data_IF_471643229017
#
_entry.id   IF_471643229017
#
_cell.length_a   1.000
_cell.length_b   1.000
_cell.length_c   1.000
_cell.angle_alpha   90.00
_cell.angle_beta   90.00
_cell.angle_gamma   90.00
#
_symmetry.space_group_name_H-M   'P 1'
#
loop_
_entity.id
_entity.type
_entity.pdbx_description
1 polymer ?
#
# COMPACT_ATOMS: atom_id res chain seq x y z
N UNK A 1 -23.84 0.18 0.94
CA UNK A 1 -22.23 -0.29 0.75
C UNK A 1 -21.03 0.81 1.95
N UNK A 2 -20.50 0.13 2.93
CA UNK A 2 -19.92 0.89 3.60
C UNK A 2 -18.77 1.57 3.32
N UNK A 3 -18.29 2.69 2.75
CA UNK A 3 -17.20 2.98 2.81
C UNK A 3 -16.30 2.95 3.49
N UNK A 4 -15.62 2.26 3.98
CA UNK A 4 -14.19 2.04 4.39
C UNK A 4 -13.26 3.20 4.54
N UNK A 5 -12.50 3.77 5.63
CA UNK A 5 -11.91 4.94 6.26
C UNK A 5 -10.61 4.72 5.19
N UNK A 6 -10.25 5.04 4.41
CA UNK A 6 -8.70 4.74 3.66
C UNK A 6 -7.69 5.13 4.51
N UNK A 7 -7.74 4.93 5.75
CA UNK A 7 -6.25 5.12 6.99
C UNK A 7 -6.47 3.08 7.36
N UNK A 8 -4.96 2.17 7.33
CA UNK A 8 -5.11 1.20 7.55
C UNK A 8 -4.42 0.55 6.60
N UNK A 9 -3.52 -0.60 6.69
CA UNK A 9 -3.28 -1.15 5.76
C UNK A 9 -3.89 -1.77 4.68
N UNK A 10 -5.11 -1.44 4.81
CA UNK A 10 -5.77 -1.79 3.58
C UNK A 10 -6.19 -0.44 2.61
N UNK A 11 -5.95 0.81 3.06
CA UNK A 11 -5.13 2.19 2.94
C UNK A 11 -4.50 2.74 1.94
N UNK A 12 -3.13 1.54 1.72
CA UNK A 12 -1.65 1.84 1.03
C UNK A 12 -2.49 1.52 -0.55
N UNK A 13 -3.12 0.25 -0.64
CA UNK A 13 -3.59 -0.02 -1.68
C UNK A 13 -4.57 0.69 -2.58
N UNK A 14 -5.72 0.88 -1.75
CA UNK A 14 -6.84 1.74 -2.16
C UNK A 14 -6.29 2.93 -2.63
N UNK A 15 -5.41 3.58 -2.19
CA UNK A 15 -4.86 5.17 -3.09
C UNK A 15 -4.45 5.42 -4.60
N UNK A 16 -3.43 3.68 -4.56
CA UNK A 16 -3.03 2.93 -5.87
C UNK A 16 -3.93 2.58 -6.82
N UNK A 17 -5.35 2.14 -6.02
CA UNK A 17 -6.19 1.70 -7.14
C UNK A 17 -6.53 3.23 -7.48
N UNK A 18 -7.17 3.72 -6.66
CA UNK A 18 -8.06 5.19 -6.73
C UNK A 18 -7.27 6.02 -7.94
N UNK A 19 -6.04 6.05 -8.04
CA UNK A 19 -5.49 6.86 -8.98
C UNK A 19 -5.31 6.21 -10.55
N UNK A 20 -5.29 5.06 -10.08
CA UNK A 20 -5.42 3.85 -11.38
C UNK A 20 -6.85 3.99 -11.80
N UNK A 21 -7.78 3.77 -11.31
CA UNK A 21 -9.04 4.07 -12.07
C UNK A 21 -9.39 5.10 -12.53
N UNK A 22 -8.89 6.44 -12.02
CA UNK A 22 -9.25 8.18 -12.39
C UNK A 22 -8.12 8.16 -13.69
N UNK A 23 -6.94 7.59 -13.80
CA UNK A 23 -6.43 7.36 -14.90
C UNK A 23 -6.81 6.68 -16.00
N UNK A 24 -7.09 5.68 -15.95
CA UNK A 24 -7.63 4.43 -16.89
C UNK A 24 -9.31 5.24 -17.44
N UNK A 25 -10.09 5.48 -16.54
CA UNK A 25 -11.22 6.61 -16.64
C UNK A 25 -10.78 7.90 -17.47
N UNK A 26 -9.76 8.50 -17.20
CA UNK A 26 -9.29 9.64 -18.06
C UNK A 26 -8.93 9.41 -19.52
N UNK A 27 -7.89 8.37 -19.99
CA UNK A 27 -8.07 7.80 -21.01
C UNK A 27 -8.79 7.23 -22.13
N UNK A 28 -10.02 6.96 -21.59
CA UNK A 28 -11.05 6.60 -21.91
C UNK A 28 -12.28 7.77 -22.26
N UNK A 29 -12.17 8.75 -21.94
CA UNK A 29 -12.53 10.20 -22.37
C UNK A 29 -12.23 11.30 -23.28
N UNK A 30 -13.06 11.96 -23.17
CA UNK A 30 -12.83 13.46 -23.96
C UNK A 30 -12.05 13.97 -23.70
N UNK A 31 -11.19 15.00 -24.29
CA UNK A 31 -9.94 15.97 -23.70
C UNK A 31 -10.45 17.03 -22.63
N UNK A 32 -11.34 17.54 -22.87
CA UNK A 32 -12.00 17.86 -21.43
C UNK A 32 -11.53 17.17 -20.20
N UNK A 33 -12.52 16.16 -20.41
CA UNK A 33 -12.69 15.30 -19.06
C UNK A 33 -11.31 14.67 -18.84
N UNK A 34 -10.17 14.22 -19.85
CA UNK A 34 -9.14 14.23 -19.44
C UNK A 34 -8.38 15.07 -18.96
N UNK A 35 -8.10 15.84 -19.92
CA UNK A 35 -7.41 17.31 -18.75
C UNK A 35 -7.98 17.63 -17.22
N UNK A 36 -9.05 17.78 -17.26
CA UNK A 36 -9.95 17.69 -15.42
C UNK A 36 -9.68 16.66 -15.20
N UNK A 37 -9.53 15.50 -15.65
CA UNK A 37 -9.24 13.95 -14.28
C UNK A 37 -7.44 14.06 -13.94
N UNK A 38 -6.77 14.50 -14.94
CA UNK A 38 -5.37 14.77 -14.47
C UNK A 38 -5.02 15.89 -13.83
N UNK A 39 -5.42 17.10 -13.72
CA UNK A 39 -6.07 17.80 -12.66
C UNK A 39 -5.91 17.55 -11.02
N UNK A 40 -7.29 16.33 -11.63
CA UNK A 40 -7.74 15.98 -10.37
C UNK A 40 -6.44 15.49 -9.33
N UNK A 41 -5.79 14.22 -9.93
CA UNK A 41 -4.90 13.42 -10.06
C UNK A 41 -3.28 13.92 -9.45
N UNK A 42 -3.08 14.85 -9.89
CA UNK A 42 -1.95 15.93 -9.91
C UNK A 42 -2.56 16.58 -8.25
N UNK A 43 -3.79 16.94 -8.10
CA UNK A 43 -4.04 17.63 -6.64
C UNK A 43 -3.93 16.63 -5.62
N UNK A 44 -4.27 15.14 -6.18
CA UNK A 44 -4.58 14.57 -5.15
C UNK A 44 -3.10 13.62 -4.42
N UNK A 45 -2.24 13.67 -5.34
CA UNK A 45 -0.73 13.08 -5.66
C UNK A 45 0.02 13.94 -4.92
N UNK A 46 -0.39 15.71 -4.81
CA UNK A 46 0.52 16.83 -4.51
C UNK A 46 0.17 16.80 -2.94
N UNK A 47 -1.17 17.45 -2.73
CA UNK A 47 -1.60 18.26 -1.54
C UNK A 47 -2.94 17.71 -1.06
N UNK A 48 -2.83 15.83 -0.67
CA UNK A 48 -4.08 15.59 -0.08
C UNK A 48 -3.84 14.61 0.77
N UNK A 49 -4.33 15.43 2.11
CA UNK A 49 -4.10 14.68 3.34
C UNK A 49 -4.93 13.59 3.49
N UNK A 50 -4.80 12.29 3.35
CA UNK A 50 -5.04 11.00 3.32
C UNK A 50 -5.56 10.42 4.76
N UNK A 51 -4.88 10.86 6.46
CA UNK A 51 -5.07 10.78 7.41
C UNK A 51 -6.21 11.55 7.84
N UNK A 52 -6.18 12.83 7.16
CA UNK A 52 -7.23 13.98 8.01
C UNK A 52 -8.61 13.91 6.51
N UNK A 53 -8.63 13.43 5.57
CA UNK A 53 -9.34 12.95 4.21
C UNK A 53 -9.55 14.66 3.86
N UNK A 54 -8.14 15.76 3.83
CA UNK A 54 -8.43 16.97 3.54
C UNK A 54 -7.54 17.35 2.65
N UNK A 55 -7.90 18.13 1.80
CA UNK A 55 -7.56 19.21 0.75
C UNK A 55 -7.58 20.46 1.20
N UNK A 56 -6.28 21.21 1.84
CA UNK A 56 -6.46 22.31 2.20
C UNK A 56 -5.44 23.60 1.72
N UNK A 57 -6.04 24.05 0.04
CA UNK A 57 -4.39 24.32 -0.79
C UNK A 57 -5.56 25.75 -1.41
N UNK A 58 -4.46 26.63 -1.55
CA UNK A 58 -4.72 27.65 -1.52
C UNK A 58 -5.00 27.85 -3.26
N UNK A 59 -6.16 28.59 -3.63
CA UNK A 59 -6.50 29.00 -5.51
C UNK A 59 -5.12 29.36 -5.95
N UNK A 60 -4.17 30.24 -5.52
CA UNK A 60 -2.83 30.69 -6.63
C UNK A 60 -1.96 29.48 -6.11
N UNK A 61 -1.88 28.55 -5.40
CA UNK A 61 -1.00 27.64 -5.23
C UNK A 61 -1.72 26.46 -5.79
N UNK A 62 -2.69 26.19 -6.20
CA UNK A 62 -3.34 25.26 -7.31
C UNK A 62 -3.22 25.62 -8.78
N UNK A 63 -3.34 27.13 -8.74
CA UNK A 63 -3.24 27.74 -10.22
C UNK A 63 -1.34 27.53 -10.75
N UNK A 64 -0.75 27.49 -9.70
CA UNK A 64 0.96 27.28 -10.19
C UNK A 64 1.01 25.76 -9.98
N UNK A 65 0.64 24.93 -9.28
CA UNK A 65 0.52 23.43 -9.63
C UNK A 65 -0.07 23.07 -11.20
N UNK A 66 -0.48 23.89 -11.82
CA UNK A 66 -1.63 23.43 -13.02
C UNK A 66 -1.20 24.15 -14.31
N UNK A 67 -0.41 25.18 -13.60
CA UNK A 67 0.26 26.46 -14.59
C UNK A 67 -0.76 26.75 -15.42
N UNK A 68 -1.73 27.02 -14.56
CA UNK A 68 -3.10 27.85 -15.61
C UNK A 68 -3.12 29.51 -14.32
N UNK A 69 -4.28 30.06 -15.30
CA UNK A 69 -4.32 31.01 -14.23
C UNK A 69 -5.60 30.95 -13.19
N UNK A 70 -5.75 31.13 -12.21
CA UNK A 70 -6.58 31.66 -11.06
C UNK A 70 -8.45 31.13 -11.63
N UNK A 71 -8.79 31.71 -12.50
CA UNK A 71 -10.38 31.75 -13.05
C UNK A 71 -10.40 30.36 -13.59
N UNK A 72 -9.15 29.72 -14.21
CA UNK A 72 -9.46 28.58 -14.77
C UNK A 72 -9.30 27.64 -13.66
N UNK A 73 -8.84 27.59 -12.68
CA UNK A 73 -8.64 26.85 -11.19
C UNK A 73 -10.43 26.73 -10.68
N UNK A 74 -11.24 28.05 -10.54
CA UNK A 74 -12.38 28.02 -10.51
C UNK A 74 -13.03 27.34 -10.75
N UNK A 75 -13.24 27.45 -11.87
CA UNK A 75 -14.25 26.58 -13.08
C UNK A 75 -13.88 25.12 -12.69
N UNK A 76 -12.20 24.91 -12.55
CA UNK A 76 -12.47 23.16 -12.63
C UNK A 76 -12.68 22.34 -10.94
N UNK A 77 -12.31 23.30 -9.99
CA UNK A 77 -12.93 22.96 -8.46
C UNK A 77 -14.35 22.99 -8.69
N UNK A 78 -15.22 23.59 -9.49
CA UNK A 78 -16.48 24.12 -9.34
C UNK A 78 -16.94 22.60 -9.78
N UNK A 79 -16.43 21.98 -11.43
CA UNK A 79 -16.38 21.01 -11.93
C UNK A 79 -17.02 20.15 -11.24
N UNK A 80 -15.83 19.81 -10.35
CA UNK A 80 -15.33 18.84 -9.65
C UNK A 80 -16.35 18.50 -8.41
N UNK A 81 -16.76 19.89 -7.60
CA UNK A 81 -18.08 19.37 -6.64
C UNK A 81 -19.54 19.63 -7.37
N UNK A 82 -19.28 19.61 -8.56
CA UNK A 82 -21.14 19.59 -9.20
C UNK A 82 -20.84 18.27 -10.05
N UNK A 83 -19.82 17.72 -10.13
CA UNK A 83 -19.72 16.06 -10.18
C UNK A 83 -19.90 15.10 -8.75
N UNK A 84 -20.19 15.73 -7.83
CA UNK A 84 -19.59 14.79 -6.49
C UNK A 84 -18.42 14.52 -6.33
N UNK A 85 -17.24 14.75 -6.87
CA UNK A 85 -15.73 14.24 -6.95
C UNK A 85 -15.02 15.02 -5.83
N UNK A 86 -15.22 16.21 -5.64
CA UNK A 86 -14.87 17.05 -4.67
C UNK A 86 -16.05 17.64 -3.39
N UNK A 87 -16.15 16.94 -2.23
CA UNK A 87 -17.28 17.29 -1.19
C UNK A 87 -16.78 18.61 -0.29
N UNK A 88 -17.13 19.73 0.10
CA UNK A 88 -16.75 20.43 0.99
C UNK A 88 -17.07 20.19 2.46
N UNK A 89 -15.70 19.89 3.20
CA UNK A 89 -15.95 19.96 4.38
C UNK A 89 -16.01 21.28 5.57
N UNK A 90 -15.51 22.07 4.88
CA UNK A 90 -15.96 23.49 5.49
C UNK A 90 -15.78 24.40 4.87
N UNK A 91 -16.43 25.60 4.61
CA UNK A 91 -16.48 26.65 3.86
C UNK A 91 -14.97 27.64 4.50
N UNK A 92 -14.92 28.26 3.26
CA UNK A 92 -13.93 29.34 3.94
C UNK A 92 -14.53 30.52 5.40
N UNK A 93 -13.23 31.12 5.34
CA UNK A 93 -13.37 31.96 6.55
C UNK A 93 -12.24 33.02 6.80
N UNK A 94 -12.81 34.17 7.41
CA UNK A 94 -11.35 35.13 7.39
C UNK A 94 -10.19 34.31 7.89
N UNK A 95 -9.16 34.68 6.53
CA UNK A 95 -7.69 34.48 6.62
C UNK A 95 -7.56 32.70 6.45
N UNK A 96 -8.85 31.87 6.09
CA UNK A 96 -8.63 30.06 5.97
C UNK A 96 -9.12 29.94 4.38
N UNK A 97 -8.81 28.62 3.97
CA UNK A 97 -9.27 28.19 2.83
C UNK A 97 -9.85 27.17 3.12
N UNK A 98 -10.94 27.00 1.97
CA UNK A 98 -11.96 25.63 1.78
C UNK A 98 -11.26 24.50 1.82
N UNK A 99 -11.84 24.03 3.20
CA UNK A 99 -11.43 22.01 3.18
C UNK A 99 -12.48 21.49 2.35
N UNK A 100 -11.93 20.32 1.35
CA UNK A 100 -12.63 19.92 0.23
C UNK A 100 -11.93 18.32 1.37
N UNK A 101 -13.15 17.67 0.89
CA UNK A 101 -12.59 15.85 1.10
C UNK A 101 -12.71 15.24 -0.63
N UNK A 102 -12.82 14.28 -0.60
CA UNK A 102 -12.86 13.65 -1.99
C UNK A 102 -14.32 12.95 -2.14
N UNK A 103 -15.05 13.00 -2.64
CA UNK A 103 -16.32 12.32 -2.57
C UNK A 103 -15.87 10.54 -3.21
N UNK A 104 -15.00 9.93 -3.11
CA UNK A 104 -14.81 8.60 -3.31
C UNK A 104 -16.21 7.56 -3.71
N UNK A 105 -16.84 7.73 -3.16
CA UNK A 105 -18.44 6.74 -3.56
C UNK A 105 -19.16 7.61 -4.87
N UNK A 106 -18.84 8.76 -4.99
CA UNK A 106 -19.29 8.85 -6.76
C UNK A 106 -18.05 8.64 -7.92
N UNK A 107 -16.58 9.26 -7.31
CA UNK A 107 -15.61 8.85 -8.14
C UNK A 107 -15.53 7.13 -8.78
N UNK A 108 -16.23 6.20 -7.66
CA UNK A 108 -15.72 4.51 -7.57
C UNK A 108 -16.91 4.41 -8.75
N UNK A 109 -18.36 4.92 -8.87
CA UNK A 109 -19.66 5.06 -9.55
C UNK A 109 -19.49 5.26 -10.74
N UNK A 110 -18.50 6.71 -11.29
CA UNK A 110 -18.43 7.59 -12.18
C UNK A 110 -17.13 6.62 -13.19
N UNK A 111 -16.25 5.96 -12.97
CA UNK A 111 -14.86 5.06 -13.10
C UNK A 111 -15.65 3.67 -13.40
N UNK A 112 -16.92 3.34 -12.79
CA UNK A 112 -17.15 1.47 -12.77
C UNK A 112 -16.73 1.17 -14.31
N UNK A 113 -17.82 1.79 -15.57
CA UNK A 113 -17.44 1.36 -16.63
C UNK A 113 -15.95 1.21 -16.85
N UNK A 114 -14.79 1.52 -16.35
CA UNK A 114 -13.51 1.57 -17.14
C UNK A 114 -12.71 0.20 -16.23
N UNK A 115 -13.22 -0.14 -15.41
CA UNK A 115 -12.66 -1.29 -14.17
C UNK A 115 -12.30 -2.56 -14.72
N UNK A 116 -13.19 -3.25 -15.78
CA UNK A 116 -12.95 -4.12 -16.63
C UNK A 116 -11.79 -4.33 -17.44
N UNK A 117 -11.33 -3.50 -17.81
CA UNK A 117 -10.25 -2.97 -18.76
C UNK A 117 -8.62 -2.90 -17.70
N UNK A 118 -8.57 -2.48 -16.69
CA UNK A 118 -7.65 -2.44 -15.36
C UNK A 118 -7.03 -3.56 -15.14
N UNK A 119 -8.09 -4.88 -14.56
CA UNK A 119 -7.73 -6.24 -14.15
C UNK A 119 -9.14 -6.80 -13.46
N UNK A 120 -9.00 -8.23 -13.53
CA UNK A 120 -9.98 -8.54 -12.76
C UNK A 120 -9.37 -8.77 -10.80
N UNK A 121 -8.41 -8.52 -11.00
CA UNK A 121 -7.77 -8.17 -9.57
C UNK A 121 -8.05 -7.09 -8.44
N UNK A 122 -8.16 -5.72 -9.51
CA UNK A 122 -8.93 -4.29 -8.74
C UNK A 122 -9.89 -4.71 -9.10
N UNK A 123 -11.25 -5.55 -9.37
CA UNK A 123 -12.55 -5.70 -9.50
C UNK A 123 -12.97 -6.42 -8.66
N UNK A 124 -12.36 -7.65 -8.12
CA UNK A 124 -12.71 -8.56 -7.03
C UNK A 124 -12.07 -7.47 -5.56
N UNK A 125 -11.04 -6.69 -5.53
CA UNK A 125 -11.01 -5.48 -4.41
C UNK A 125 -11.48 -4.51 -4.24
N UNK A 126 -12.02 -3.94 -4.94
CA UNK A 126 -13.25 -3.03 -5.20
C UNK A 126 -14.84 -3.00 -5.30
N UNK A 127 -15.05 -5.12 -5.57
CA UNK A 127 -15.89 -5.22 -5.47
C UNK A 127 -16.54 -5.96 -3.78
N UNK A 128 -15.81 -5.87 -3.03
CA UNK A 128 -15.52 -6.35 -1.79
C UNK A 128 -15.57 -7.73 -1.77
N UNK A 129 -15.03 -8.57 -2.75
CA UNK A 129 -15.07 -9.90 -2.69
C UNK A 129 -13.79 -10.51 -2.11
N UNK A 130 -12.57 -9.11 -2.01
CA UNK A 130 -11.37 -9.60 -1.05
C UNK A 130 -11.75 -9.14 0.46
N UNK A 131 -13.03 -8.73 0.25
CA UNK A 131 -13.50 -8.77 2.20
C UNK A 131 -13.31 -9.82 2.88
N UNK A 132 -13.25 -10.97 3.07
CA UNK A 132 -13.33 -12.66 3.13
C UNK A 132 -12.02 -12.92 3.88
N UNK A 133 -10.32 -12.55 3.29
CA UNK A 133 -9.40 -12.69 3.89
C UNK A 133 -9.13 -12.54 4.85
N UNK A 134 -9.57 -12.05 5.79
CA UNK A 134 -9.43 -11.83 7.30
C UNK A 134 -9.98 -12.97 8.19
N UNK A 135 -9.80 -13.81 8.48
CA UNK A 135 -10.37 -15.15 9.17
C UNK A 135 -10.89 -16.21 8.89
N UNK A 136 -9.82 -17.46 8.75
CA UNK A 136 -10.14 -18.60 8.90
C UNK A 136 -11.40 -19.24 7.26
N UNK A 137 -10.09 -19.78 6.75
CA UNK A 137 -11.18 -20.75 5.69
C UNK A 137 -12.36 -21.73 6.04
N UNK A 138 -12.98 -21.95 5.06
CA UNK A 138 -12.51 -22.95 3.51
C UNK A 138 -13.52 -22.50 2.58
N UNK A 139 -13.32 -22.79 0.91
CA UNK A 139 -12.60 -23.53 0.10
C UNK A 139 -12.45 -22.64 -1.21
N UNK A 140 -11.77 -23.23 -2.02
CA UNK A 140 -11.70 -22.57 -3.09
C UNK A 140 -12.29 -23.62 -4.37
N UNK A 141 -13.32 -22.66 -4.97
CA UNK A 141 -13.43 -22.83 -6.52
C UNK A 141 -12.42 -23.08 -7.75
N UNK A 142 -12.43 -24.65 -8.29
CA UNK A 142 -11.28 -24.68 -8.89
C UNK A 142 -11.00 -24.05 -10.27
N UNK A 143 -10.10 -23.23 -10.25
CA UNK A 143 -9.59 -22.62 -11.58
C UNK A 143 -8.27 -21.86 -11.67
N UNK A 144 -8.26 -20.90 -10.79
CA UNK A 144 -7.13 -19.75 -10.27
C UNK A 144 -5.94 -20.59 -9.52
N UNK A 145 -4.92 -21.04 -10.80
CA UNK A 145 -3.51 -21.47 -10.29
C UNK A 145 -3.06 -19.71 -9.19
N UNK A 146 -3.44 -19.25 -8.30
CA UNK A 146 -2.83 -19.01 -7.07
C UNK A 146 -1.48 -19.31 -6.82
N UNK A 147 -0.38 -19.31 -7.77
CA UNK A 147 0.62 -19.62 -6.67
C UNK A 147 0.60 -18.63 -5.28
N UNK A 148 -0.07 -19.42 -4.25
CA UNK A 148 0.50 -18.69 -2.78
C UNK A 148 1.62 -18.57 -2.34
N UNK A 149 1.86 -17.69 -1.97
CA UNK A 149 3.48 -17.44 -1.25
C UNK A 149 3.40 -18.80 -0.30
N UNK A 150 4.51 -19.32 -0.18
CA UNK A 150 4.81 -20.24 0.76
C UNK A 150 4.29 -19.82 2.03
N UNK A 151 3.27 -20.00 2.98
CA UNK A 151 3.12 -19.96 4.64
C UNK A 151 4.09 -21.04 4.71
N UNK A 152 5.10 -21.00 5.22
CA UNK A 152 6.01 -22.28 5.72
C UNK A 152 5.40 -22.22 6.77
N UNK A 153 4.88 -23.83 6.99
CA UNK A 153 4.58 -24.12 8.72
C UNK A 153 5.39 -23.99 9.65
N UNK A 154 4.83 -23.66 10.66
CA UNK A 154 5.42 -23.13 12.30
C UNK A 154 6.76 -24.41 12.72
N UNK A 155 8.03 -23.92 11.70
CA UNK A 155 9.05 -24.65 11.97
C UNK A 155 9.28 -25.35 13.98
N UNK A 156 9.85 -26.12 13.97
CA UNK A 156 10.11 -26.69 15.30
C UNK A 156 10.77 -24.96 16.17
N UNK A 157 10.72 -24.86 17.02
CA UNK A 157 11.07 -23.74 18.16
C UNK A 157 12.67 -23.98 18.27
N UNK A 158 13.41 -23.20 17.85
CA UNK A 158 14.75 -23.53 17.48
C UNK A 158 15.15 -22.49 18.96
N UNK A 159 15.22 -23.06 20.27
CA UNK A 159 15.41 -22.15 21.43
C UNK A 159 16.01 -20.94 21.50
N UNK A 160 17.12 -21.02 20.48
CA UNK A 160 18.18 -19.58 20.35
C UNK A 160 17.75 -18.37 19.83
N UNK A 161 16.74 -18.70 18.74
CA UNK A 161 16.36 -18.20 17.42
C UNK A 161 15.61 -16.70 18.34
N UNK A 162 14.59 -17.03 18.87
CA UNK A 162 13.83 -15.85 19.63
C UNK A 162 14.85 -14.90 19.81
N UNK A 163 15.42 -15.68 21.05
CA UNK A 163 16.45 -14.00 21.85
C UNK A 163 17.09 -13.47 20.69
N UNK A 164 17.71 -14.32 18.96
CA UNK A 164 18.83 -13.44 18.17
C UNK A 164 17.71 -12.93 17.48
N UNK A 165 15.96 -12.85 17.38
CA UNK A 165 15.63 -12.76 16.74
C UNK A 165 14.66 -11.32 17.45
N UNK A 166 14.90 -11.47 18.49
CA UNK A 166 14.54 -10.10 19.48
C UNK A 166 15.41 -9.03 19.84
N UNK A 167 16.96 -9.51 19.48
CA UNK A 167 17.90 -8.50 19.62
C UNK A 167 18.08 -7.55 17.98
N UNK A 168 17.68 -8.31 17.00
CA UNK A 168 17.67 -8.23 15.82
C UNK A 168 16.29 -7.05 15.19
N UNK A 169 15.56 -7.58 16.18
CA UNK A 169 14.33 -6.37 16.09
C UNK A 169 14.32 -5.16 17.00
N UNK A 170 15.33 -4.65 18.44
CA UNK A 170 15.45 -4.13 18.87
C UNK A 170 16.34 -3.12 17.84
N UNK A 171 17.11 -4.00 17.41
CA UNK A 171 18.20 -2.54 16.33
C UNK A 171 17.78 -2.30 15.22
N UNK A 172 16.81 -2.70 14.95
CA UNK A 172 15.38 -2.13 13.37
C UNK A 172 14.71 -2.84 13.29
N UNK A 173 13.80 -2.96 13.70
CA UNK A 173 12.10 -3.10 13.97
C UNK A 173 11.83 -3.55 11.91
N UNK A 174 12.36 -2.26 11.29
CA UNK A 174 11.98 -2.28 9.76
C UNK A 174 12.47 -3.82 8.87
N UNK A 175 14.05 -3.50 9.32
CA UNK A 175 14.82 -4.37 8.21
C UNK A 175 14.53 -5.85 9.12
N UNK A 176 14.37 -6.26 10.33
CA UNK A 176 13.52 -7.31 10.60
C UNK A 176 12.53 -7.97 10.14
N UNK A 177 11.25 -7.20 9.80
CA UNK A 177 9.77 -7.24 9.39
C UNK A 177 10.37 -7.95 7.76
N UNK A 178 11.32 -7.05 7.42
CA UNK A 178 10.92 -7.21 5.38
C UNK A 178 12.25 -8.70 5.53
N UNK A 179 13.41 -8.57 6.33
CA UNK A 179 14.58 -9.59 5.85
C UNK A 179 14.68 -11.16 6.54
N UNK A 180 14.36 -10.79 8.07
CA UNK A 180 14.83 -11.70 9.31
C UNK A 180 13.39 -12.60 9.57
N UNK A 181 12.46 -11.76 9.47
CA UNK A 181 10.79 -12.42 9.78
C UNK A 181 10.54 -13.37 8.86
N UNK A 182 10.84 -13.37 8.03
CA UNK A 182 10.17 -14.15 6.61
C UNK A 182 11.24 -15.86 7.13
N UNK A 183 12.55 -15.82 7.67
CA UNK A 183 13.46 -16.77 7.81
C UNK A 183 13.07 -18.24 8.71
N UNK A 184 12.78 -19.08 8.48
CA UNK A 184 12.65 -20.35 9.30
C UNK A 184 14.39 -20.82 9.78
N UNK A 185 14.26 -21.01 10.87
CA UNK A 185 15.25 -21.77 11.57
C UNK A 185 15.33 -22.71 11.67
N UNK A 186 16.26 -23.83 11.34
CA UNK A 186 16.37 -25.16 11.89
C UNK A 186 17.93 -25.03 12.80
N UNK A 187 18.02 -25.95 13.64
CA UNK A 187 19.24 -26.39 14.20
C UNK A 187 19.59 -27.74 14.13
N UNK A 188 20.84 -28.14 13.05
CA UNK A 188 20.68 -29.08 12.50
C UNK A 188 22.52 -29.20 12.81
N UNK A 189 23.26 -30.61 13.84
CA UNK A 189 24.15 -30.51 13.86
C UNK A 189 25.21 -29.20 15.11
N UNK A 190 24.98 -28.51 15.41
CA UNK A 190 25.26 -26.99 15.94
C UNK A 190 25.60 -26.13 14.77
N UNK A 191 24.66 -26.15 13.27
CA UNK A 191 24.90 -25.36 12.52
C UNK A 191 23.04 -25.19 12.55
N UNK A 192 23.41 -23.30 13.08
CA UNK A 192 21.85 -22.87 12.69
C UNK A 192 21.53 -22.37 11.08
N UNK A 193 20.45 -23.17 10.62
CA UNK A 193 20.13 -23.38 9.42
C UNK A 193 18.99 -22.02 9.26
N UNK A 194 19.13 -20.95 8.49
CA UNK A 194 18.00 -20.45 8.04
C UNK A 194 17.55 -20.19 6.79
N UNK A 195 16.52 -20.76 6.28
CA UNK A 195 15.50 -21.24 4.86
C UNK A 195 15.08 -19.65 5.04
N UNK A 196 15.21 -18.89 4.02
CA UNK A 196 14.25 -18.21 3.41
C UNK A 196 13.38 -18.67 2.31
N UNK A 197 12.38 -17.69 2.05
CA UNK A 197 11.57 -17.56 1.41
C UNK A 197 11.42 -18.05 -0.10
N UNK A 198 12.67 -18.12 -0.54
CA UNK A 198 13.25 -17.79 -1.75
C UNK A 198 14.61 -17.43 -2.15
N UNK A 199 15.32 -18.02 -3.52
CA UNK A 199 16.52 -17.76 -3.82
C UNK A 199 16.92 -16.04 -3.68
N UNK A 200 16.56 -15.30 -4.39
CA UNK A 200 16.87 -14.19 -4.19
C UNK A 200 16.82 -13.36 -2.55
N UNK A 201 16.15 -13.58 -2.00
CA UNK A 201 16.05 -13.57 -0.59
C UNK A 201 17.06 -14.14 0.17
N UNK A 202 17.37 -15.01 -0.14
CA UNK A 202 18.57 -16.06 0.43
C UNK A 202 19.84 -14.80 0.23
N UNK A 203 19.91 -15.01 -1.19
CA UNK A 203 21.07 -14.17 -1.91
C UNK A 203 21.46 -12.86 -0.81
N UNK A 204 20.27 -12.06 -1.14
CA UNK A 204 20.33 -10.80 -0.62
C UNK A 204 20.81 -10.44 1.22
N UNK A 205 20.36 -11.67 2.00
CA UNK A 205 20.21 -12.23 2.97
C UNK A 205 22.11 -12.20 3.31
N UNK A 206 22.20 -13.11 3.04
CA UNK A 206 23.77 -13.90 2.76
C UNK A 206 24.55 -12.35 1.98
N UNK A 207 24.42 -11.63 1.41
CA UNK A 207 25.28 -10.63 0.55
C UNK A 207 25.49 -9.57 1.91
N UNK A 208 24.13 -8.96 2.36
CA UNK A 208 24.12 -7.38 2.79
C UNK A 208 23.56 -8.21 4.35
N UNK A 209 23.23 -8.84 4.82
CA UNK A 209 22.44 -8.80 6.30
C UNK A 209 23.24 -9.69 7.21
N UNK A 210 23.93 -10.87 6.20
CA UNK A 210 24.53 -12.34 7.24
C UNK A 210 25.45 -11.76 8.25
N UNK A 211 26.49 -10.45 8.39
CA UNK A 211 26.79 -10.14 9.48
C UNK A 211 26.16 -9.67 10.53
N UNK A 212 24.82 -9.26 10.42
CA UNK A 212 24.48 -8.97 11.59
C UNK A 212 23.51 -10.23 12.39
N UNK A 213 23.40 -11.20 11.61
CA UNK A 213 22.71 -12.23 12.36
C UNK A 213 23.87 -12.40 13.02
N UNK A 214 25.26 -12.68 12.61
CA UNK A 214 26.44 -13.12 13.39
C UNK A 214 26.93 -12.83 14.06
N UNK A 215 26.66 -11.80 14.01
CA UNK A 215 26.75 -10.69 15.36
C UNK A 215 25.46 -10.71 16.46
N UNK A 216 24.15 -10.95 16.32
CA UNK A 216 23.42 -11.22 17.11
C UNK A 216 23.57 -12.49 18.05
N UNK A 217 24.01 -13.50 16.76
CA UNK A 217 24.24 -15.02 17.21
C UNK A 217 25.64 -15.58 17.85
N UNK A 218 26.44 -14.53 17.82
CA UNK A 218 27.85 -14.41 18.56
C UNK A 218 27.37 -14.24 20.21
N UNK A 219 26.02 -13.18 20.26
CA UNK A 219 26.33 -12.70 21.38
C UNK A 219 24.89 -13.66 22.61
N UNK A 220 24.44 -14.46 21.86
CA UNK A 220 23.43 -15.51 22.48
C UNK A 220 24.42 -16.97 22.48
N UNK A 221 25.18 -17.30 21.32
CA UNK A 221 25.35 -18.56 21.27
C UNK A 221 26.62 -18.34 20.20
N UNK A 222 28.27 -18.68 20.83
CA UNK A 222 29.21 -18.28 20.19
C UNK A 222 30.13 -19.16 19.49
N UNK A 223 29.14 -20.77 19.78
CA UNK A 223 29.74 -22.07 19.66
C UNK A 223 29.13 -22.65 18.04
N UNK A 224 27.79 -21.70 17.65
CA UNK A 224 26.69 -22.21 16.70
C UNK A 224 27.04 -21.57 15.29
N UNK A 225 27.72 -21.90 14.52
CA UNK A 225 27.76 -21.61 12.92
C UNK A 225 26.11 -21.24 12.08
N UNK A 226 26.27 -20.26 11.58
CA UNK A 226 25.06 -19.88 10.28
C UNK A 226 25.21 -20.48 8.98
N UNK A 227 24.31 -21.02 8.66
CA UNK A 227 24.16 -21.19 7.03
C UNK A 227 23.19 -20.71 6.59
N UNK A 228 23.10 -19.72 5.29
CA UNK A 228 21.59 -19.34 4.75
C UNK A 228 21.11 -19.98 3.37
N UNK A 229 19.89 -20.67 3.50
CA UNK A 229 19.19 -21.60 2.71
C UNK A 229 18.23 -21.15 1.77
N UNK A 230 17.91 -21.30 0.65
CA UNK A 230 17.06 -20.72 -0.31
C UNK A 230 16.66 -20.81 -1.07
#
# INVERSE_FOLDING_TARGET
MLVQKIAGRAGATQKYDLLTVLGSYALSQDRTLQRQTLRLICLITARYNWQSDQLSVAQTEIARLWSVDPRTVKREMAAFRARGWLVEKRAAGRGRVTLYGLGLRQIWEDTRPVWARIGPDLVARLSGDAAGQGGDGPAPEAGATVIPFPQMGAAPAVPLWPEVARRLFDENAGTFNAWFAPLVPALEEGVLILRAPGGFHASYVRTHLQGRIEAALRRVEPTVALRIEG
#
